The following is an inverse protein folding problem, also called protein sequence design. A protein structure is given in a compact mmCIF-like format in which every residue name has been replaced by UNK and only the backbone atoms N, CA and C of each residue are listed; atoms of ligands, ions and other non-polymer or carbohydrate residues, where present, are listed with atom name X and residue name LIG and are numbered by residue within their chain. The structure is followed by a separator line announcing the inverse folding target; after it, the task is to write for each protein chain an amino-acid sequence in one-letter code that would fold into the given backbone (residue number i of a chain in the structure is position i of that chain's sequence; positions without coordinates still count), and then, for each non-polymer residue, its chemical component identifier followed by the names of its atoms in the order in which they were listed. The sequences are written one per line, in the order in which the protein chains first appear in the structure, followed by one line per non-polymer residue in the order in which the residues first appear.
data_IF_617092541280
#
_entry.id   IF_617092541280
#
_cell.length_a   1.000
_cell.length_b   1.000
_cell.length_c   1.000
_cell.angle_alpha   90.00
_cell.angle_beta   90.00
_cell.angle_gamma   90.00
#
_symmetry.space_group_name_H-M   'P 1'
#
loop_
_entity.id
_entity.type
_entity.pdbx_description
1 polymer ?
#
# COMPACT_ATOMS: atom_id res chain seq x y z
N UNK A 1 16.05 -17.26 8.83
CA UNK A 1 15.67 -15.89 9.43
C UNK A 1 14.33 -15.65 8.88
N UNK A 2 13.33 -14.98 10.04
CA UNK A 2 12.71 -14.19 9.46
C UNK A 2 12.53 -12.60 9.87
N UNK A 3 12.10 -11.83 8.55
CA UNK A 3 12.26 -10.26 8.31
C UNK A 3 11.63 -9.14 7.83
N UNK A 4 11.43 -8.21 8.20
CA UNK A 4 10.46 -7.25 7.16
C UNK A 4 11.08 -6.03 6.67
N UNK A 5 10.83 -6.22 5.54
CA UNK A 5 11.61 -5.55 4.38
C UNK A 5 10.77 -4.38 4.09
N UNK A 6 11.06 -2.83 4.36
CA UNK A 6 10.24 -1.55 3.88
C UNK A 6 10.69 -1.42 2.74
N UNK A 7 9.91 -1.70 1.25
CA UNK A 7 10.62 -0.69 0.09
C UNK A 7 10.29 0.43 -0.14
N UNK A 8 10.86 1.55 0.37
CA UNK A 8 10.27 2.97 -0.38
C UNK A 8 10.75 3.96 -1.45
N UNK A 9 9.50 5.04 -2.02
CA UNK A 9 10.70 5.43 -3.16
C UNK A 9 9.15 6.47 -3.80
N UNK A 10 9.85 6.69 -4.23
CA UNK A 10 8.59 7.76 -5.43
C UNK A 10 8.34 7.51 -6.49
N UNK A 11 7.08 7.33 -7.05
CA UNK A 11 6.06 7.46 -7.59
C UNK A 11 7.58 7.40 -9.35
N UNK A 12 7.34 5.83 -10.27
CA UNK A 12 8.09 5.61 -11.11
C UNK A 12 9.15 5.21 -11.18
N UNK A 13 10.13 5.17 -9.97
CA UNK A 13 11.05 4.38 -9.66
C UNK A 13 11.95 2.66 -9.71
N UNK A 14 10.56 2.39 -10.48
CA UNK A 14 10.43 0.60 -11.13
C UNK A 14 10.16 -0.30 -9.41
N UNK A 15 9.89 0.27 -8.32
CA UNK A 15 9.38 -0.43 -7.61
C UNK A 15 8.51 -1.02 -7.37
N UNK A 16 7.06 -0.81 -8.38
CA UNK A 16 6.07 -2.14 -8.55
C UNK A 16 6.60 -3.32 -9.13
N UNK A 17 7.89 -3.22 -10.12
CA UNK A 17 8.35 -3.64 -10.89
C UNK A 17 9.29 -5.16 -9.93
N UNK A 18 9.95 -4.16 -9.15
CA UNK A 18 10.98 -5.36 -8.22
C UNK A 18 9.82 -5.50 -6.99
N UNK A 19 8.52 -5.22 -6.99
CA UNK A 19 7.84 -6.18 -5.78
C UNK A 19 7.34 -7.35 -6.56
N UNK A 20 6.72 -6.99 -7.46
CA UNK A 20 6.15 -8.09 -8.44
C UNK A 20 7.15 -9.22 -8.89
N UNK A 21 8.72 -8.92 -9.04
CA UNK A 21 9.83 -10.16 -9.12
C UNK A 21 9.63 -10.36 -8.04
N UNK A 22 9.59 -9.92 -6.87
CA UNK A 22 9.98 -10.76 -5.42
C UNK A 22 8.86 -11.55 -5.19
N UNK A 23 7.47 -11.34 -5.34
CA UNK A 23 6.61 -12.00 -5.15
C UNK A 23 6.80 -13.15 -6.23
N UNK A 24 7.21 -13.20 -7.54
CA UNK A 24 7.23 -14.13 -8.74
C UNK A 24 8.83 -15.20 -8.11
N UNK A 25 9.54 -14.88 -7.44
CA UNK A 25 10.19 -15.45 -6.53
C UNK A 25 9.73 -16.58 -5.53
N UNK A 26 9.05 -16.06 -5.07
CA UNK A 26 8.16 -16.81 -3.77
C UNK A 26 8.52 -16.00 -2.75
N UNK A 27 8.49 -14.26 -2.74
CA UNK A 27 8.37 -13.80 -0.96
C UNK A 27 7.43 -13.39 -0.79
N UNK A 28 6.88 -13.37 -0.02
CA UNK A 28 5.97 -12.84 0.85
C UNK A 28 5.91 -11.13 0.51
N UNK A 29 5.29 -10.42 -0.43
CA UNK A 29 4.85 -8.82 -0.79
C UNK A 29 3.37 -8.31 -0.08
N UNK A 30 3.32 -7.07 0.34
CA UNK A 30 2.26 -6.19 0.88
C UNK A 30 2.66 -5.25 0.19
N UNK A 31 1.14 -5.34 -0.62
CA UNK A 31 1.09 -3.93 -1.36
C UNK A 31 0.48 -2.42 -0.32
N UNK A 32 0.83 -1.27 -0.57
CA UNK A 32 0.38 -0.31 -0.01
C UNK A 32 -0.96 -0.22 0.78
N UNK A 33 -1.60 -0.20 1.89
CA UNK A 33 -2.93 0.01 1.74
C UNK A 33 -3.52 0.89 1.21
N UNK A 34 -3.01 2.26 1.03
CA UNK A 34 -3.65 3.11 0.31
C UNK A 34 -4.35 2.51 -0.68
N UNK A 35 -3.25 1.71 -1.60
CA UNK A 35 -3.46 1.92 -2.89
C UNK A 35 -4.57 0.45 -3.34
N UNK A 36 -4.22 -0.61 -2.27
CA UNK A 36 -5.87 -1.39 -2.50
C UNK A 36 -7.12 -0.99 -1.91
N UNK A 37 -6.88 0.16 -1.12
CA UNK A 37 -8.54 0.59 -0.78
C UNK A 37 -9.05 1.81 -1.75
N UNK A 38 -8.33 1.95 -2.84
CA UNK A 38 -8.47 3.26 -4.40
C UNK A 38 -9.22 1.93 -4.58
N UNK A 39 -7.81 0.85 -5.09
CA UNK A 39 -8.36 0.14 -5.86
C UNK A 39 -9.71 -0.66 -5.70
N UNK A 40 -10.28 -1.07 -4.41
CA UNK A 40 -11.37 -1.35 -3.86
C UNK A 40 -12.72 -0.45 -4.22
N UNK A 41 -12.31 0.77 -4.01
CA UNK A 41 -13.40 1.97 -4.19
C UNK A 41 -13.95 2.58 -4.95
N UNK A 42 -12.63 2.23 -6.42
CA UNK A 42 -12.81 2.13 -7.56
C UNK A 42 -14.08 1.27 -8.64
N UNK A 43 -13.64 0.02 -7.97
CA UNK A 43 -14.03 -1.56 -7.86
C UNK A 43 -15.75 -1.65 -7.25
N UNK A 44 -16.19 -0.39 -6.75
CA UNK A 44 -17.33 -0.29 -5.68
C UNK A 44 -17.92 0.96 -6.02
N UNK A 45 -18.37 1.90 -5.19
CA UNK A 45 -18.97 3.06 -5.29
C UNK A 45 -18.01 4.34 -5.24
N UNK A 46 -16.88 3.88 -4.55
CA UNK A 46 -15.99 4.96 -4.42
C UNK A 46 -16.18 6.34 -3.12
N UNK A 47 -17.21 5.26 -2.51
CA UNK A 47 -17.33 6.43 -1.38
C UNK A 47 -16.09 6.31 -0.20
N UNK A 48 -15.00 5.61 0.22
CA UNK A 48 -14.15 6.09 0.83
C UNK A 48 -12.73 6.18 0.33
N UNK A 49 -13.04 7.05 -1.27
CA UNK A 49 -11.89 7.58 -1.44
C UNK A 49 -11.16 8.60 -0.63
N UNK A 50 -9.62 8.87 -1.26
CA UNK A 50 -9.47 10.18 -0.25
C UNK A 50 -10.07 11.47 -0.47
N UNK A 51 -10.39 11.50 -1.79
CA UNK A 51 -10.86 13.25 -1.71
C UNK A 51 -12.49 13.35 -1.29
N UNK A 52 -12.96 12.00 -0.86
CA UNK A 52 -14.31 11.87 -0.13
C UNK A 52 -14.46 11.93 1.33
N UNK A 53 -13.83 11.58 1.84
CA UNK A 53 -13.59 11.46 3.41
C UNK A 53 -11.78 11.14 3.93
N UNK A 54 -10.88 11.94 3.36
CA UNK A 54 -9.64 11.61 4.18
C UNK A 54 -9.62 11.17 5.24
N UNK A 55 -10.09 11.45 6.40
CA UNK A 55 -9.82 10.91 7.63
C UNK A 55 -10.31 9.56 7.91
N UNK A 56 -11.67 9.69 6.91
CA UNK A 56 -12.04 7.55 6.60
C UNK A 56 -10.99 7.09 6.16
N UNK A 57 -10.53 7.31 4.88
CA UNK A 57 -9.74 6.72 4.28
C UNK A 57 -8.24 6.06 5.05
N UNK A 58 -7.56 7.32 5.75
CA UNK A 58 -6.53 7.12 6.38
C UNK A 58 -6.99 6.24 7.92
N UNK A 59 -7.93 6.29 8.07
CA UNK A 59 -8.43 5.11 9.64
C UNK A 59 -8.45 3.93 8.90
N UNK A 60 -8.78 3.64 8.17
CA UNK A 60 -9.12 2.28 6.91
C UNK A 60 -7.67 1.78 6.23
N UNK A 61 -6.55 3.05 6.10
CA UNK A 61 -5.62 2.69 5.74
C UNK A 61 -5.01 1.89 6.89
N UNK A 62 -4.58 2.55 7.69
CA UNK A 62 -4.01 2.26 9.60
C UNK A 62 -4.74 0.63 9.94
N UNK A 63 -5.97 0.65 9.76
CA UNK A 63 -6.38 -0.97 10.20
C UNK A 63 -5.88 -1.42 9.32
N UNK A 64 -5.76 -1.46 7.86
CA UNK A 64 -5.27 -2.58 7.12
C UNK A 64 -4.25 -2.81 7.53
N UNK A 65 -3.09 -1.84 7.39
CA UNK A 65 -1.60 -1.89 7.66
C UNK A 65 -1.35 -2.57 8.76
N UNK A 66 -2.24 -2.56 10.24
CA UNK A 66 -1.91 -3.45 10.90
C UNK A 66 -2.41 -4.25 10.78
N UNK A 67 -3.05 -5.18 10.11
CA UNK A 67 -3.93 -6.28 9.77
C UNK A 67 -2.64 -7.19 9.57
N UNK A 68 -2.31 -6.34 8.14
CA UNK A 68 -1.13 -7.09 7.15
C UNK A 68 0.21 -7.77 8.15
N UNK A 69 0.52 -6.64 9.36
CA UNK A 69 1.67 -6.55 9.84
C UNK A 69 1.38 -7.90 10.88
N UNK A 70 0.20 -7.75 11.64
CA UNK A 70 -0.52 -9.38 12.54
C UNK A 70 -0.37 -10.74 11.46
N UNK A 71 -0.56 -11.03 9.91
CA UNK A 71 -0.44 -11.38 8.78
C UNK A 71 0.98 -11.59 8.70
N UNK A 72 1.78 -11.14 8.50
CA UNK A 72 3.30 -11.24 7.90
C UNK A 72 3.96 -11.74 9.38
N UNK A 73 4.04 -11.31 10.25
CA UNK A 73 4.47 -12.35 11.73
C UNK A 73 4.02 -13.93 11.42
N UNK A 74 3.46 -14.05 10.83
CA UNK A 74 2.57 -15.75 10.45
C UNK A 74 3.56 -16.49 9.50
N UNK A 75 4.38 -15.53 8.94
CA UNK A 75 5.02 -15.74 7.56
C UNK A 75 6.36 -16.74 7.92
N UNK A 76 7.15 -17.34 6.97
CA UNK A 76 8.59 -17.59 6.99
C UNK A 76 9.14 -17.50 6.83
N UNK A 77 9.85 -16.53 6.80
CA UNK A 77 11.29 -15.87 5.74
C UNK A 77 10.74 -14.13 5.44
N UNK A 78 11.64 -13.36 4.47
CA UNK A 78 11.50 -12.52 4.43
C UNK A 78 9.88 -11.77 3.73
N UNK A 79 9.33 -10.88 4.41
CA UNK A 79 8.00 -10.01 3.76
C UNK A 79 8.56 -9.08 3.58
N UNK A 80 8.20 -7.96 2.23
CA UNK A 80 8.16 -7.05 1.35
C UNK A 80 7.08 -5.87 1.86
N UNK A 81 7.39 -4.81 2.55
CA UNK A 81 5.92 -4.22 2.61
C UNK A 81 6.36 -2.98 1.49
N UNK A 82 5.37 -2.93 0.26
CA UNK A 82 5.16 -1.40 -0.24
C UNK A 82 5.22 0.28 0.46
N UNK A 83 6.32 0.41 0.56
CA UNK A 83 5.80 2.07 1.10
C UNK A 83 6.45 2.97 0.16
N UNK A 84 5.19 3.21 -0.98
CA UNK A 84 5.18 4.42 -2.14
C UNK A 84 5.04 5.18 -1.37
N UNK A 85 5.69 6.79 -1.36
CA UNK A 85 5.12 7.92 -1.07
C UNK A 85 4.12 7.99 -2.44
N UNK A 86 2.91 7.95 -2.35
CA UNK A 86 1.98 7.92 -3.34
C UNK A 86 2.03 8.95 -3.97
N UNK A 87 2.95 9.15 -5.20
CA UNK A 87 2.88 10.19 -5.91
C UNK A 87 2.13 10.68 -7.08
N UNK A 88 1.65 11.58 -7.00
CA UNK A 88 0.46 11.82 -8.36
C UNK A 88 -0.82 11.07 -8.97
N UNK A 89 -1.12 10.49 -8.12
CA UNK A 89 -2.38 9.93 -8.62
C UNK A 89 -3.28 11.11 -8.04
N UNK A 90 -4.47 11.16 -9.06
CA UNK A 90 -5.59 12.35 -9.15
C UNK A 90 -5.96 12.08 -7.66
N UNK A 91 -6.76 11.36 -7.68
CA UNK A 91 -6.78 10.70 -5.59
C UNK A 91 -6.24 11.09 -4.56
N UNK A 92 -4.99 11.55 -4.85
CA UNK A 92 -3.89 12.24 -4.15
C UNK A 92 -3.54 13.55 -4.30
N UNK A 93 -4.16 14.29 -5.32
CA UNK A 93 -3.43 15.47 -5.77
C UNK A 93 -4.73 16.76 -5.16
N UNK A 94 -5.84 16.46 -4.99
CA UNK A 94 -6.97 16.67 -4.52
C UNK A 94 -6.79 17.49 -2.92
N UNK A 95 -5.90 17.45 -2.21
CA UNK A 95 -5.63 18.31 -1.25
C UNK A 95 -4.14 18.77 -1.07
N UNK A 96 -4.28 20.24 -1.67
CA UNK A 96 -3.15 20.89 -1.18
C UNK A 96 -2.39 20.89 -0.03
N UNK A 97 -1.28 20.29 0.39
CA UNK A 97 -0.79 20.88 0.96
C UNK A 97 0.42 22.35 1.05
N UNK A 98 -0.19 23.47 1.20
CA UNK A 98 0.60 24.44 1.74
C UNK A 98 1.16 24.19 3.27
#
# INVERSE_FOLDING_TARGET
MRGFIVISGCSGGGKSSLLAELARRGFAVVEEPGRRIVAEEIAGEGAALPRVDLAAFARRALRMAIEDRERARREIGLVFFDRGLVGKHPAWTAGGIG
#
